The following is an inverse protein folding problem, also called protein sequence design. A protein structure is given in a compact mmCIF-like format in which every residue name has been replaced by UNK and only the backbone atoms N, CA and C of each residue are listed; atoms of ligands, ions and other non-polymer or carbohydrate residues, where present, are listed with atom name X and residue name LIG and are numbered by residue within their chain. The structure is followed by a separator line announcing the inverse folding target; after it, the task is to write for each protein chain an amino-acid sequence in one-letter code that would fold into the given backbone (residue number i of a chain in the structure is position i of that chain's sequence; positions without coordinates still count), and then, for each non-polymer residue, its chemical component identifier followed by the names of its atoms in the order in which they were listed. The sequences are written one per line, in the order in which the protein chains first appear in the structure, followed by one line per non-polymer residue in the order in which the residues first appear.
data_IF_261323043727
#
_entry.id   IF_261323043727
#
_cell.length_a   1.000
_cell.length_b   1.000
_cell.length_c   1.000
_cell.angle_alpha   90.00
_cell.angle_beta   90.00
_cell.angle_gamma   90.00
#
_symmetry.space_group_name_H-M   'P 1'
#
loop_
_entity.id
_entity.type
_entity.pdbx_description
1 polymer ?
#
# COMPACT_ATOMS: atom_id res chain seq x y z
N UNK A 1 44.77 -1.80 37.89
CA UNK A 1 44.30 -0.39 37.20
C UNK A 1 44.02 -0.33 35.57
N UNK A 2 45.18 -0.77 34.83
CA UNK A 2 44.91 -0.79 33.61
C UNK A 2 44.19 -1.47 33.22
N UNK A 3 43.51 -2.89 33.43
CA UNK A 3 42.85 -3.78 32.88
C UNK A 3 41.22 -3.19 32.86
N UNK A 4 41.09 -2.73 34.18
CA UNK A 4 39.85 -1.90 34.10
C UNK A 4 39.49 -1.26 33.85
N UNK A 5 39.98 -0.43 33.68
CA UNK A 5 40.67 1.07 31.89
C UNK A 5 40.39 0.23 31.22
N UNK A 6 41.08 -0.11 30.32
CA UNK A 6 40.88 -1.28 29.14
C UNK A 6 39.39 -1.84 29.16
N UNK A 7 39.15 -2.16 30.33
CA UNK A 7 37.56 -3.09 29.84
C UNK A 7 36.48 -2.02 29.77
N UNK A 8 36.61 -1.01 30.27
CA UNK A 8 35.90 0.21 30.33
C UNK A 8 35.87 0.86 29.10
N UNK A 9 37.12 1.05 28.60
CA UNK A 9 36.78 1.52 27.23
C UNK A 9 37.13 0.80 25.99
N UNK A 10 36.86 -0.79 26.12
CA UNK A 10 36.18 -1.94 25.67
C UNK A 10 34.73 -1.60 25.90
N UNK A 11 33.83 -1.40 26.58
CA UNK A 11 32.96 -1.68 26.92
C UNK A 11 32.16 -0.13 26.22
N UNK A 12 33.04 0.80 26.44
CA UNK A 12 32.57 1.69 25.76
C UNK A 12 32.20 1.76 23.88
N UNK A 13 33.30 1.20 23.55
CA UNK A 13 33.39 1.02 22.23
C UNK A 13 32.37 0.30 21.81
N UNK A 14 31.82 -0.68 22.60
CA UNK A 14 31.24 -1.54 22.66
C UNK A 14 29.39 -1.04 22.47
N UNK A 15 29.69 0.39 23.01
CA UNK A 15 28.56 0.91 23.02
C UNK A 15 28.02 1.63 21.93
N UNK A 16 26.02 1.70 21.89
CA UNK A 16 25.88 2.23 20.65
C UNK A 16 26.49 3.95 20.16
N UNK A 17 26.46 4.62 21.71
CA UNK A 17 26.77 6.32 22.08
C UNK A 17 28.29 6.32 21.09
N UNK A 18 29.46 5.17 21.38
CA UNK A 18 30.64 5.77 20.86
C UNK A 18 30.39 5.45 19.12
N UNK A 19 29.06 4.72 18.21
CA UNK A 19 29.53 4.74 16.82
C UNK A 19 27.80 5.57 16.65
N UNK A 20 27.54 6.56 16.97
CA UNK A 20 26.25 7.20 16.24
C UNK A 20 26.50 8.09 15.69
N UNK A 21 26.33 8.23 14.83
CA UNK A 21 26.49 10.05 13.96
C UNK A 21 25.25 10.09 13.90
N UNK A 22 25.73 11.73 13.29
CA UNK A 22 24.24 12.69 13.01
C UNK A 22 23.14 11.54 12.12
N UNK A 23 23.39 11.16 10.96
CA UNK A 23 22.50 10.32 10.17
C UNK A 23 21.62 9.10 11.16
N UNK A 24 22.45 8.55 12.06
CA UNK A 24 21.29 7.49 12.59
C UNK A 24 20.64 8.54 13.88
N UNK A 25 20.70 9.62 13.92
CA UNK A 25 20.20 10.80 15.24
C UNK A 25 19.06 10.98 14.34
N UNK A 26 18.85 11.34 13.15
CA UNK A 26 18.11 11.72 12.21
C UNK A 26 16.72 10.47 11.75
N UNK A 27 17.63 9.37 11.76
CA UNK A 27 16.48 8.00 11.32
C UNK A 27 15.88 7.66 12.47
N UNK A 28 16.38 7.77 13.49
CA UNK A 28 15.18 7.63 15.01
C UNK A 28 14.71 8.90 15.53
N UNK A 29 14.85 10.20 14.95
CA UNK A 29 13.79 10.91 14.90
C UNK A 29 13.17 10.52 14.23
N UNK A 30 13.01 10.39 12.85
CA UNK A 30 11.71 10.09 11.77
C UNK A 30 11.22 8.87 12.26
N UNK A 31 11.66 7.95 12.72
CA UNK A 31 10.55 6.65 13.45
C UNK A 31 10.00 7.71 14.62
N UNK A 32 10.70 8.56 15.30
CA UNK A 32 9.96 8.83 16.98
C UNK A 32 8.55 9.76 16.19
N UNK A 33 8.74 10.43 15.12
CA UNK A 33 7.49 11.42 14.31
C UNK A 33 6.99 10.44 13.44
N UNK A 34 6.91 9.24 13.26
CA UNK A 34 6.60 8.60 12.42
C UNK A 34 5.29 7.92 13.23
N UNK A 35 5.76 7.25 15.06
CA UNK A 35 5.01 7.30 15.99
C UNK A 35 3.93 7.92 16.55
N UNK A 36 4.93 9.02 16.72
CA UNK A 36 4.16 10.15 17.36
C UNK A 36 2.45 10.22 16.11
N UNK A 37 2.87 10.48 15.10
CA UNK A 37 1.63 10.61 13.84
C UNK A 37 0.85 9.47 13.88
N UNK A 38 1.28 8.35 14.58
CA UNK A 38 0.04 7.40 14.15
C UNK A 38 -0.89 7.56 15.65
N UNK A 39 -0.34 8.46 17.19
CA UNK A 39 -0.81 8.60 17.82
C UNK A 39 -1.66 9.18 18.00
N UNK A 40 -1.12 10.48 17.55
CA UNK A 40 -1.50 11.70 17.64
C UNK A 40 -3.12 12.27 16.80
N UNK A 41 -2.39 11.59 15.70
CA UNK A 41 -3.46 12.03 14.31
C UNK A 41 -4.01 10.41 13.93
N UNK A 42 -3.91 9.58 14.73
CA UNK A 42 -4.60 8.38 14.01
C UNK A 42 -4.56 7.86 12.62
N UNK A 43 -3.10 8.15 11.94
CA UNK A 43 -2.92 7.83 10.78
C UNK A 43 -2.69 6.65 10.77
N UNK A 44 -2.78 5.84 10.48
CA UNK A 44 -2.16 4.38 9.84
C UNK A 44 -1.72 3.55 11.03
N UNK A 45 -2.33 3.54 12.30
CA UNK A 45 -1.51 3.31 13.50
C UNK A 45 -1.02 1.71 13.54
N UNK A 46 -1.60 0.59 12.61
CA UNK A 46 -1.33 -0.29 12.66
C UNK A 46 -0.31 -1.04 11.93
N UNK A 47 0.06 0.30 10.80
CA UNK A 47 1.47 0.21 10.12
C UNK A 47 2.89 1.42 10.87
N UNK A 48 2.14 2.48 10.52
CA UNK A 48 3.41 3.33 11.37
C UNK A 48 4.03 3.04 12.64
N UNK A 49 3.35 2.68 13.30
CA UNK A 49 4.24 2.52 14.97
C UNK A 49 4.85 1.51 14.62
N UNK A 50 4.72 0.08 14.02
CA UNK A 50 5.88 -1.10 13.44
C UNK A 50 6.71 -0.35 12.85
N UNK A 51 6.61 0.35 11.70
CA UNK A 51 7.60 0.95 10.90
C UNK A 51 8.51 2.09 11.44
N UNK A 52 8.09 2.86 12.23
CA UNK A 52 8.48 3.59 13.33
C UNK A 52 9.44 3.01 14.35
N UNK A 53 8.98 1.86 15.28
CA UNK A 53 10.04 1.31 15.72
C UNK A 53 10.98 0.01 15.47
N UNK A 54 10.86 -0.16 14.25
CA UNK A 54 11.54 -0.44 13.46
C UNK A 54 12.84 0.37 12.96
N UNK A 55 12.57 1.52 12.37
CA UNK A 55 12.94 2.71 12.10
C UNK A 55 13.99 3.04 13.21
N UNK A 56 13.99 2.97 14.33
CA UNK A 56 14.46 3.21 15.59
C UNK A 56 15.50 1.70 15.83
N UNK A 57 14.96 0.85 15.90
CA UNK A 57 15.56 -0.36 15.90
C UNK A 57 17.21 -0.46 14.95
N UNK A 58 16.63 -0.18 13.77
CA UNK A 58 17.48 -0.74 12.81
C UNK A 58 18.58 0.27 12.58
N UNK A 59 18.54 1.59 13.35
CA UNK A 59 19.08 2.97 13.25
C UNK A 59 20.09 3.15 14.89
N UNK A 60 19.67 1.91 15.67
CA UNK A 60 20.61 1.92 16.86
C UNK A 60 22.20 1.84 16.28
N UNK A 61 23.50 2.27 16.08
CA UNK A 61 24.20 1.62 15.98
C UNK A 61 25.07 0.54 16.72
N UNK A 62 25.45 -0.34 15.76
CA UNK A 62 25.58 -1.81 16.14
C UNK A 62 27.41 -1.74 16.08
N UNK A 63 28.19 -2.38 17.15
CA UNK A 63 29.18 -3.05 17.17
C UNK A 63 29.89 -4.10 16.04
N UNK A 64 30.46 -3.84 15.00
CA UNK A 64 30.75 -5.04 13.64
C UNK A 64 30.95 -6.13 14.58
N UNK A 65 30.19 -7.16 14.01
CA UNK A 65 30.44 -8.72 14.41
C UNK A 65 29.47 -8.92 15.41
N UNK A 66 28.64 -8.14 16.24
CA UNK A 66 27.55 -8.42 16.75
C UNK A 66 26.65 -9.27 16.04
N UNK A 67 26.18 -9.29 14.58
CA UNK A 67 25.54 -10.36 14.29
C UNK A 67 24.16 -10.43 14.47
N UNK A 68 23.82 -8.95 14.87
CA UNK A 68 21.84 -8.78 15.25
C UNK A 68 21.29 -7.95 14.30
N UNK A 69 21.70 -7.70 13.12
CA UNK A 69 21.19 -6.43 12.47
C UNK A 69 20.29 -7.21 11.13
N UNK A 70 19.52 -6.45 10.33
CA UNK A 70 18.63 -6.46 10.12
C UNK A 70 19.12 -7.02 8.57
N UNK A 71 20.20 -7.40 7.95
CA UNK A 71 21.10 -7.61 7.08
C UNK A 71 22.09 -8.41 6.86
N UNK A 72 22.50 -8.87 8.77
CA UNK A 72 23.63 -10.22 8.91
C UNK A 72 22.53 -11.25 9.31
N UNK A 73 23.13 -12.29 8.38
CA UNK A 73 22.61 -13.71 7.72
C UNK A 73 22.36 -14.59 9.31
N UNK A 74 21.80 -15.07 9.60
CA UNK A 74 21.14 -15.93 10.53
C UNK A 74 20.69 -15.07 12.19
N UNK A 75 20.96 -13.67 11.83
CA UNK A 75 20.24 -13.03 13.31
C UNK A 75 18.65 -13.07 13.17
N UNK A 76 17.97 -12.80 14.17
CA UNK A 76 16.60 -13.26 14.36
C UNK A 76 15.79 -12.16 13.18
N UNK A 77 16.48 -10.56 13.27
CA UNK A 77 15.94 -9.51 12.38
C UNK A 77 16.21 -9.97 11.01
N UNK A 78 17.58 -10.61 10.67
CA UNK A 78 17.07 -10.83 9.35
C UNK A 78 16.18 -12.15 9.18
N UNK A 79 16.00 -13.00 10.04
CA UNK A 79 15.22 -14.41 9.71
C UNK A 79 13.84 -13.90 9.48
N UNK A 80 13.02 -12.53 10.45
CA UNK A 80 11.93 -12.10 10.05
C UNK A 80 11.79 -11.58 8.78
N UNK A 81 13.15 -10.48 8.15
CA UNK A 81 12.88 -10.06 7.19
C UNK A 81 12.91 -10.87 5.92
N UNK A 82 13.63 -12.00 5.96
CA UNK A 82 13.12 -13.08 4.65
C UNK A 82 11.75 -13.33 4.36
N UNK A 83 11.05 -12.77 5.05
CA UNK A 83 9.29 -13.12 4.77
C UNK A 83 9.41 -11.51 4.07
N UNK A 84 9.91 -10.59 4.31
CA UNK A 84 9.91 -8.97 2.93
C UNK A 84 10.67 -9.65 1.63
N UNK A 85 12.13 -10.24 2.02
CA UNK A 85 12.76 -10.22 0.83
C UNK A 85 12.58 -11.18 -0.14
N UNK A 86 11.66 -12.20 0.50
CA UNK A 86 11.14 -13.34 -0.68
C UNK A 86 9.77 -12.90 -0.94
N UNK A 87 9.45 -12.00 0.09
CA UNK A 87 7.86 -12.03 -0.75
C UNK A 87 7.02 -12.64 -0.57
N UNK A 88 6.95 -13.53 0.37
CA UNK A 88 5.82 -14.36 0.72
C UNK A 88 4.94 -13.59 2.08
N UNK A 89 5.39 -12.39 2.97
CA UNK A 89 4.28 -12.08 3.61
C UNK A 89 3.18 -11.17 2.84
N UNK A 90 3.65 -10.08 1.26
CA UNK A 90 2.30 -9.45 1.14
C UNK A 90 1.32 -11.19 0.38
N UNK A 91 1.76 -12.08 -0.17
CA UNK A 91 0.28 -12.78 -0.55
C UNK A 91 -0.29 -13.23 0.96
N UNK A 92 0.26 -13.36 1.96
CA UNK A 92 -0.59 -13.98 3.56
C UNK A 92 -1.32 -12.46 4.03
N UNK A 93 -0.74 -10.69 3.72
CA UNK A 93 -1.85 -10.13 3.37
C UNK A 93 -3.40 -9.86 2.50
N UNK A 94 -2.98 -10.19 1.50
CA UNK A 94 -3.77 -9.91 0.49
C UNK A 94 -4.91 -11.75 0.94
N UNK A 95 -4.42 -12.50 1.27
CA UNK A 95 -5.37 -13.95 2.01
C UNK A 95 -6.23 -12.56 2.76
N UNK A 96 -5.99 -11.87 3.99
CA UNK A 96 -6.69 -11.31 4.96
C UNK A 96 -7.47 -10.17 4.31
N UNK A 97 -7.12 -9.27 3.30
CA UNK A 97 -7.40 -8.40 2.40
C UNK A 97 -9.07 -9.12 2.22
N UNK A 98 -8.85 -10.76 1.30
CA UNK A 98 -9.56 -11.02 0.19
C UNK A 98 -10.40 -11.13 1.07
N UNK A 99 -10.16 -12.02 2.71
CA UNK A 99 -11.52 -12.11 3.97
C UNK A 99 -12.29 -10.85 4.09
N UNK A 100 -11.12 -9.70 4.52
CA UNK A 100 -12.33 -8.84 4.61
C UNK A 100 -12.90 -7.99 3.38
N UNK A 101 -13.06 -8.07 2.20
CA UNK A 101 -13.23 -7.43 0.98
C UNK A 101 -14.78 -7.82 0.74
N UNK A 102 -15.92 -7.08 0.38
CA UNK A 102 -16.96 -7.38 0.14
C UNK A 102 -17.17 -6.46 -1.51
N UNK A 103 -16.91 -7.72 -2.30
CA UNK A 103 -17.12 -7.56 -3.90
C UNK A 103 -18.46 -7.17 -4.55
N UNK A 104 -19.58 -7.28 -3.28
CA UNK A 104 -20.89 -7.04 -3.97
C UNK A 104 -21.30 -5.71 -4.60
N UNK A 105 -20.06 -3.78 -4.15
CA UNK A 105 -20.62 -3.50 -5.16
C UNK A 105 -20.03 -3.39 -6.28
N UNK A 106 -18.85 -4.28 -6.50
CA UNK A 106 -18.12 -4.27 -7.97
C UNK A 106 -19.79 -5.31 -8.60
N UNK A 107 -19.45 -6.57 -8.09
CA UNK A 107 -20.62 -7.51 -8.64
C UNK A 107 -21.72 -6.61 -9.38
N UNK A 108 -22.39 -5.49 -8.23
CA UNK A 108 -23.65 -4.94 -8.59
C UNK A 108 -23.90 -4.34 -9.91
N UNK A 109 -22.23 -3.44 -9.96
CA UNK A 109 -21.88 -2.30 -11.21
C UNK A 109 -20.34 -2.45 -11.82
N UNK A 110 -20.04 -3.40 -12.53
CA UNK A 110 -19.13 -4.17 -12.84
C UNK A 110 -18.00 -3.24 -13.81
N UNK A 111 -18.48 -1.37 -14.25
CA UNK A 111 -18.24 -0.90 -14.85
C UNK A 111 -17.37 0.25 -13.88
N UNK A 112 -17.30 -0.25 -12.56
CA UNK A 112 -16.84 0.34 -11.56
C UNK A 112 -14.95 -0.11 -12.01
N UNK A 113 -15.09 -1.29 -12.19
CA UNK A 113 -13.60 -1.93 -12.37
C UNK A 113 -12.86 -0.51 -13.21
N UNK A 114 -13.42 -0.13 -14.32
CA UNK A 114 -12.90 0.65 -15.15
C UNK A 114 -12.18 1.99 -14.63
N UNK A 115 -13.01 2.46 -13.07
CA UNK A 115 -12.40 2.91 -12.58
C UNK A 115 -11.44 2.72 -11.84
N UNK A 116 -11.41 1.67 -11.48
CA UNK A 116 -9.60 0.97 -10.66
C UNK A 116 -8.68 0.91 -11.70
N UNK A 117 -9.08 0.73 -12.80
CA UNK A 117 -7.90 0.27 -14.27
C UNK A 117 -7.36 1.82 -14.44
N UNK A 118 -8.42 2.89 -14.50
CA UNK A 118 -8.03 4.06 -15.06
C UNK A 118 -6.93 4.94 -13.67
N UNK A 119 -7.21 4.77 -12.30
CA UNK A 119 -6.54 5.26 -11.06
C UNK A 119 -4.83 4.54 -11.62
N UNK A 120 -4.74 2.88 -12.07
CA UNK A 120 -3.20 2.54 -11.83
C UNK A 120 -2.61 3.27 -13.16
N UNK A 121 -3.21 4.31 -14.43
CA UNK A 121 -2.08 5.19 -14.77
C UNK A 121 -1.48 6.09 -13.74
N UNK A 122 -1.59 6.22 -12.22
CA UNK A 122 -0.34 6.39 -11.42
C UNK A 122 1.02 5.66 -12.03
N UNK A 123 0.48 4.46 -11.70
CA UNK A 123 1.79 3.39 -11.67
C UNK A 123 2.86 3.77 -12.66
N UNK A 124 1.96 3.54 -14.04
CA UNK A 124 2.28 4.02 -15.13
C UNK A 124 2.97 4.85 -15.72
N UNK A 125 2.02 6.23 -14.78
CA UNK A 125 2.95 7.68 -15.55
C UNK A 125 4.34 7.66 -13.81
N UNK A 126 4.05 7.15 -13.45
CA UNK A 126 5.20 7.11 -12.07
C UNK A 126 6.26 6.01 -12.92
N UNK A 127 6.31 5.26 -12.95
CA UNK A 127 7.21 4.56 -13.98
C UNK A 127 8.01 5.30 -15.39
N UNK A 128 7.05 5.91 -16.65
CA UNK A 128 7.78 6.75 -16.80
C UNK A 128 9.01 7.61 -16.65
N UNK A 129 8.19 8.47 -15.40
CA UNK A 129 9.07 9.71 -15.05
C UNK A 129 9.92 9.13 -14.07
N UNK A 130 10.13 7.75 -13.68
CA UNK A 130 11.27 7.10 -12.90
C UNK A 130 12.47 6.88 -14.02
N UNK A 131 12.18 6.49 -14.94
CA UNK A 131 12.99 5.99 -16.20
C UNK A 131 13.58 7.65 -17.13
N UNK A 132 12.42 9.17 -17.30
CA UNK A 132 12.93 10.10 -17.34
C UNK A 132 14.02 10.39 -16.27
N UNK A 133 14.42 10.46 -14.89
CA UNK A 133 15.06 10.49 -13.80
C UNK A 133 16.21 9.92 -13.65
N UNK A 134 16.37 8.43 -14.59
CA UNK A 134 17.76 7.87 -14.72
C UNK A 134 17.74 6.68 -14.12
N UNK A 135 16.53 6.26 -13.30
CA UNK A 135 16.49 4.94 -12.97
C UNK A 135 16.66 3.32 -13.71
N UNK A 136 16.79 2.68 -13.28
CA UNK A 136 16.56 1.29 -14.41
C UNK A 136 15.53 1.11 -15.19
N UNK A 137 15.03 0.25 -15.71
CA UNK A 137 13.79 -0.33 -15.82
C UNK A 137 12.74 -1.33 -14.59
N UNK A 138 13.81 -1.97 -14.31
CA UNK A 138 13.27 -2.57 -13.27
C UNK A 138 13.27 -1.87 -12.31
N UNK A 139 14.29 -1.16 -11.38
CA UNK A 139 14.14 0.24 -10.65
C UNK A 139 13.08 1.48 -10.65
N UNK A 140 12.88 1.62 -12.13
CA UNK A 140 11.71 2.33 -12.24
C UNK A 140 9.99 1.86 -12.15
N UNK A 141 10.08 0.44 -12.26
CA UNK A 141 8.83 -0.70 -12.32
C UNK A 141 8.81 -0.84 -10.93
N UNK A 142 9.51 -1.30 -9.71
CA UNK A 142 9.37 -1.10 -8.32
C UNK A 142 9.29 0.43 -7.96
N UNK A 143 9.53 1.69 -8.64
CA UNK A 143 8.84 2.69 -7.99
C UNK A 143 7.86 2.88 -8.38
N UNK A 144 7.08 2.63 -9.50
CA UNK A 144 5.88 3.06 -10.20
C UNK A 144 5.09 2.60 -9.45
N UNK A 145 5.07 1.23 -9.07
CA UNK A 145 3.87 0.97 -8.13
C UNK A 145 3.86 1.38 -6.64
N UNK A 146 4.16 2.03 -6.23
CA UNK A 146 3.66 3.20 -5.12
C UNK A 146 2.69 3.84 -5.47
N UNK A 147 2.43 4.33 -6.81
CA UNK A 147 1.06 5.02 -6.91
C UNK A 147 -0.12 3.98 -7.05
N UNK A 148 0.06 2.74 -6.92
CA UNK A 148 -1.39 2.24 -6.38
C UNK A 148 -1.77 2.57 -5.36
N UNK A 149 -1.10 2.88 -4.27
CA UNK A 149 -1.43 2.84 -3.30
C UNK A 149 -1.92 1.71 -1.78
N UNK A 150 -0.69 0.76 -2.38
CA UNK A 150 -0.50 -0.39 -2.08
C UNK A 150 0.56 -1.02 -1.38
N UNK A 151 0.76 -0.96 -0.37
CA UNK A 151 2.16 -1.42 0.29
C UNK A 151 2.44 -2.73 0.02
N UNK A 152 1.50 -3.88 0.77
CA UNK A 152 1.78 -5.21 0.60
C UNK A 152 2.36 -4.95 -1.10
N UNK A 153 1.36 -4.54 -2.02
CA UNK A 153 1.89 -4.67 -3.65
C UNK A 153 3.36 -4.45 -4.01
N UNK A 154 3.64 -3.48 -3.41
CA UNK A 154 4.76 -2.44 -3.62
C UNK A 154 6.17 -3.17 -2.68
N UNK A 155 6.20 -3.56 -1.97
CA UNK A 155 6.56 -4.81 -1.15
C UNK A 155 7.14 -5.72 -2.07
N UNK A 156 5.90 -6.41 -2.26
CA UNK A 156 6.28 -7.88 -3.35
C UNK A 156 6.58 -7.25 -4.35
N UNK A 157 6.33 -6.36 -5.24
CA UNK A 157 7.37 -5.78 -6.53
C UNK A 157 8.81 -5.68 -6.39
N UNK A 158 8.61 -4.85 -5.31
CA UNK A 158 10.33 -4.31 -4.80
C UNK A 158 11.41 -5.13 -4.58
N UNK A 159 10.58 -6.31 -4.09
CA UNK A 159 11.76 -7.75 -3.71
C UNK A 159 12.14 -7.86 -4.50
N UNK A 160 11.35 -8.28 -6.01
CA UNK A 160 11.97 -8.96 -7.17
C UNK A 160 13.04 -8.04 -7.98
N UNK A 161 12.06 -6.72 -7.89
CA UNK A 161 13.10 -5.80 -9.54
C UNK A 161 13.72 -4.55 -8.67
N UNK A 162 14.20 -4.73 -7.54
CA UNK A 162 14.92 -3.57 -6.83
C UNK A 162 14.81 -4.32 -5.22
N UNK A 163 15.77 -4.85 -4.99
CA UNK A 163 15.70 -5.62 -3.61
C UNK A 163 15.95 -4.17 -2.28
N UNK A 164 17.09 -3.37 -3.23
CA UNK A 164 18.22 -2.50 -3.05
C UNK A 164 17.40 -1.62 -2.19
N UNK A 165 15.87 -0.63 -3.29
CA UNK A 165 15.44 0.02 -3.06
C UNK A 165 14.15 0.18 -2.24
N UNK A 166 13.96 -1.34 -1.89
CA UNK A 166 12.70 -2.50 -1.08
C UNK A 166 12.55 -1.42 -0.02
N UNK A 167 13.39 -0.60 0.98
CA UNK A 167 12.88 0.27 2.31
C UNK A 167 12.51 1.22 1.76
N UNK A 168 12.98 2.08 1.22
CA UNK A 168 13.10 3.39 0.81
C UNK A 168 11.26 3.24 -0.54
N UNK A 169 10.75 2.73 -0.99
CA UNK A 169 9.92 2.00 -1.78
C UNK A 169 8.92 1.38 -0.76
N UNK A 170 8.69 0.73 0.07
CA UNK A 170 7.96 0.14 1.01
C UNK A 170 7.31 1.30 1.72
N UNK A 171 8.88 1.92 2.78
CA UNK A 171 8.21 3.59 3.60
C UNK A 171 7.44 4.33 3.17
N UNK A 172 8.23 4.65 1.74
CA UNK A 172 7.40 5.84 0.94
C UNK A 172 5.70 5.44 0.60
N UNK A 173 5.51 4.06 0.12
CA UNK A 173 4.42 3.98 -0.18
C UNK A 173 2.95 3.64 1.25
N UNK A 174 3.39 2.93 1.74
CA UNK A 174 2.82 3.40 3.36
C UNK A 174 2.56 4.80 4.30
N UNK A 175 3.73 5.62 3.72
CA UNK A 175 3.63 6.70 4.23
C UNK A 175 3.05 7.95 3.37
N UNK A 176 2.33 7.60 2.21
CA UNK A 176 1.36 8.15 1.59
C UNK A 176 -0.06 7.23 1.49
N UNK A 177 -0.09 5.99 1.88
CA UNK A 177 -1.48 5.75 2.68
C UNK A 177 -1.89 6.57 3.25
N UNK A 178 -0.89 6.81 4.72
CA UNK A 178 -1.24 7.15 6.15
C UNK A 178 -1.91 8.79 5.28
N UNK A 179 -1.32 9.40 4.44
CA UNK A 179 -1.55 10.66 3.76
C UNK A 179 -2.22 10.85 3.23
N UNK A 180 -3.43 9.88 2.51
CA UNK A 180 -4.02 9.65 1.53
C UNK A 180 -5.27 10.86 1.52
N UNK A 181 -6.32 11.26 3.14
CA UNK A 181 -6.70 12.21 3.25
C UNK A 181 -6.65 13.99 2.73
N UNK A 182 -5.19 13.30 3.31
CA UNK A 182 -4.43 15.23 3.15
C UNK A 182 -4.38 15.31 1.62
N UNK A 183 -4.01 14.40 0.83
CA UNK A 183 -3.33 14.58 -0.18
C UNK A 183 -4.91 14.40 -1.56
N UNK A 184 -5.22 13.58 -1.30
CA UNK A 184 -6.62 13.28 -2.05
C UNK A 184 -7.81 14.55 -2.18
N UNK A 185 -7.77 14.94 -0.91
CA UNK A 185 -9.04 16.10 -0.76
C UNK A 185 -8.66 17.24 -1.87
N UNK A 186 -7.36 17.63 -1.97
CA UNK A 186 -7.44 19.00 -2.27
C UNK A 186 -7.67 19.12 -3.71
N UNK A 187 -7.02 17.38 -4.27
CA UNK A 187 -7.29 16.72 -5.96
C UNK A 187 -8.33 16.77 -6.35
N UNK A 188 -9.49 15.76 -5.45
CA UNK A 188 -10.91 16.20 -5.71
C UNK A 188 -11.53 17.18 -5.61
N UNK A 189 -10.91 18.28 -5.08
CA UNK A 189 -11.89 19.95 -5.11
C UNK A 189 -10.97 20.44 -6.86
N UNK A 190 -10.09 20.52 -6.81
CA UNK A 190 -9.50 21.31 -7.91
C UNK A 190 -10.22 20.37 -9.33
N UNK A 191 -10.17 18.99 -8.94
CA UNK A 191 -10.79 18.34 -10.58
C UNK A 191 -12.34 18.21 -10.60
N UNK A 192 -13.42 19.00 -9.66
CA UNK A 192 -14.87 18.42 -9.81
C UNK A 192 -15.44 19.96 -9.30
N UNK A 193 -16.66 20.04 -9.61
CA UNK A 193 -17.48 21.60 -9.47
C UNK A 193 -18.37 20.86 -8.65
N UNK A 194 -19.11 21.67 -7.98
CA UNK A 194 -19.78 21.83 -6.96
C UNK A 194 -20.97 20.90 -7.58
N UNK A 195 -21.32 21.19 -8.43
CA UNK A 195 -22.71 20.66 -9.20
C UNK A 195 -22.50 19.09 -9.62
N UNK A 196 -20.73 18.94 -9.94
CA UNK A 196 -20.61 17.42 -10.11
C UNK A 196 -20.58 16.40 -8.87
N UNK A 197 -19.94 17.07 -7.63
CA UNK A 197 -20.40 16.87 -6.49
C UNK A 197 -21.47 16.18 -5.54
N UNK A 198 -22.47 16.82 -6.16
CA UNK A 198 -23.83 16.64 -6.03
C UNK A 198 -24.78 15.96 -6.37
N UNK A 199 -24.20 15.30 -7.24
CA UNK A 199 -24.22 13.95 -8.26
C UNK A 199 -25.07 12.91 -6.65
N UNK A 200 -26.38 12.44 -6.77
CA UNK A 200 -26.80 11.47 -6.04
C UNK A 200 -26.59 9.89 -6.67
N UNK A 201 -26.32 8.96 -6.35
CA UNK A 201 -26.26 7.79 -7.02
C UNK A 201 -27.23 6.92 -6.17
N UNK A 202 -28.15 5.90 -7.19
CA UNK A 202 -29.19 5.39 -6.93
C UNK A 202 -28.29 3.97 -6.23
N UNK A 203 -29.02 3.35 -5.50
CA UNK A 203 -29.13 2.47 -4.38
C UNK A 203 -28.20 1.07 -5.01
N UNK A 204 -27.21 0.25 -5.04
CA UNK A 204 -26.80 -0.95 -5.51
C UNK A 204 -27.41 -2.24 -5.19
N UNK A 205 -27.82 -2.85 -6.73
CA UNK A 205 -28.39 -3.65 -6.65
C UNK A 205 -28.28 -4.67 -5.08
N UNK A 206 -29.22 -5.70 -4.87
CA UNK A 206 -28.90 -6.87 -3.49
C UNK A 206 -27.70 -7.98 -4.65
N UNK A 207 -27.15 -8.35 -4.40
CA UNK A 207 -26.16 -9.41 -4.73
C UNK A 207 -26.72 -11.07 -4.05
N UNK A 208 -27.15 -11.65 -5.05
CA UNK A 208 -27.08 -13.18 -4.37
C UNK A 208 -25.56 -13.51 -3.41
N UNK A 209 -26.24 -14.99 -2.83
CA UNK A 209 -25.41 -15.54 -2.35
C UNK A 209 -23.97 -16.85 -2.89
N UNK A 210 -24.94 -16.75 -4.07
CA UNK A 210 -24.57 -17.54 -5.15
C UNK A 210 -23.69 -16.89 -6.21
N UNK A 211 -23.81 -15.59 -6.51
CA UNK A 211 -23.23 -14.70 -7.17
C UNK A 211 -21.48 -14.26 -6.57
N UNK A 212 -21.95 -13.99 -5.05
CA UNK A 212 -20.56 -14.02 -3.96
C UNK A 212 -20.03 -14.51 -4.11
N UNK A 213 -19.98 -15.99 -4.11
CA UNK A 213 -19.62 -17.37 -4.31
C UNK A 213 -18.34 -17.67 -6.03
N UNK A 214 -19.18 -17.55 -6.43
CA UNK A 214 -19.01 -17.48 -8.30
C UNK A 214 -18.25 -16.50 -8.23
N UNK A 215 -18.00 -15.27 -8.07
CA UNK A 215 -17.54 -14.31 -8.70
C UNK A 215 -15.98 -14.55 -8.22
N UNK A 216 -15.28 -14.61 -6.99
CA UNK A 216 -13.92 -15.01 -6.41
C UNK A 216 -13.14 -16.26 -7.56
N UNK A 217 -14.13 -17.53 -7.77
CA UNK A 217 -13.17 -18.40 -8.81
C UNK A 217 -13.37 -18.10 -10.02
N UNK A 218 -14.39 -16.72 -11.23
CA UNK A 218 -14.58 -16.48 -12.02
C UNK A 218 -13.13 -15.71 -12.01
N UNK A 219 -13.16 -14.14 -11.15
CA UNK A 219 -12.22 -13.09 -11.03
C UNK A 219 -11.11 -13.83 -11.02
N UNK A 220 -10.34 -15.02 -9.88
CA UNK A 220 -9.55 -15.48 -10.46
C UNK A 220 -8.94 -16.02 -11.30
N UNK A 221 -9.57 -16.91 -12.32
CA UNK A 221 -9.38 -17.59 -13.58
C UNK A 221 -8.74 -16.12 -14.68
N UNK A 222 -9.98 -15.08 -14.74
CA UNK A 222 -10.16 -14.70 -15.39
C UNK A 222 -8.49 -13.50 -15.64
N UNK A 223 -8.40 -13.32 -14.07
CA UNK A 223 -7.11 -12.59 -13.91
C UNK A 223 -5.95 -13.42 -14.16
N UNK A 224 -5.33 -14.64 -13.39
CA UNK A 224 -4.55 -15.67 -13.19
C UNK A 224 -4.24 -16.10 -14.88
N UNK A 225 -5.39 -16.22 -15.43
CA UNK A 225 -4.78 -16.42 -17.44
C UNK A 225 -4.23 -15.36 -17.89
N UNK A 226 -4.94 -14.22 -17.33
CA UNK A 226 -4.01 -13.02 -18.28
C UNK A 226 -3.13 -12.50 -17.86
N UNK A 227 -2.82 -12.62 -16.03
CA UNK A 227 -1.27 -12.22 -15.90
C UNK A 227 -0.91 -13.23 -14.85
N UNK A 228 0.10 -13.98 -15.51
CA UNK A 228 0.04 -15.38 -14.71
C UNK A 228 1.17 -14.97 -13.41
N UNK A 229 1.86 -13.89 -13.69
CA UNK A 229 2.99 -13.08 -12.96
C UNK A 229 2.20 -12.89 -11.73
N UNK A 230 0.94 -12.11 -11.45
CA UNK A 230 0.72 -11.64 -10.81
C UNK A 230 -0.29 -12.75 -9.14
N UNK A 231 0.05 -13.78 -9.90
CA UNK A 231 -1.04 -15.33 -9.31
C UNK A 231 -0.63 -15.16 -7.97
N UNK A 232 0.37 -15.00 -7.05
CA UNK A 232 0.51 -14.89 -5.63
C UNK A 232 -0.59 -14.01 -4.43
N UNK A 233 -0.60 -12.86 -5.57
CA UNK A 233 -1.25 -11.89 -4.68
C UNK A 233 -2.58 -11.54 -4.90
N UNK A 234 -2.95 -12.11 -6.47
CA UNK A 234 -4.47 -12.47 -6.61
C UNK A 234 -5.04 -13.76 -6.23
N UNK A 235 -4.12 -14.61 -6.34
CA UNK A 235 -5.08 -15.97 -5.69
C UNK A 235 -5.21 -16.00 -4.67
N UNK A 236 -4.59 -15.48 -3.33
CA UNK A 236 -4.63 -15.16 -2.11
C UNK A 236 -5.73 -13.98 -1.78
N UNK A 237 -5.81 -12.89 -2.70
CA UNK A 237 -7.23 -12.20 -2.58
C UNK A 237 -8.63 -12.83 -2.36
N UNK A 238 -8.63 -13.69 -4.02
CA UNK A 238 -9.67 -14.75 -4.19
C UNK A 238 -10.13 -15.83 -3.51
N UNK A 239 -8.52 -16.11 -3.19
CA UNK A 239 -8.98 -17.57 -1.67
C UNK A 239 -9.46 -16.87 -0.70
N UNK A 240 -8.76 -15.84 0.09
CA UNK A 240 -9.73 -15.00 1.20
C UNK A 240 -11.18 -14.76 1.01
N UNK A 241 -11.30 -14.55 0.23
CA UNK A 241 -12.74 -13.82 0.06
C UNK A 241 -13.45 -15.40 -0.21
N UNK A 242 -12.90 -16.03 -0.73
CA UNK A 242 -13.78 -17.27 -0.95
C UNK A 242 -14.32 -18.16 0.35
N UNK A 243 -13.28 -18.28 1.33
CA UNK A 243 -12.91 -18.65 2.23
C UNK A 243 -14.13 -17.54 3.27
N UNK A 244 -14.71 -16.30 2.90
CA UNK A 244 -15.14 -15.71 3.63
C UNK A 244 -17.36 -16.37 3.19
N UNK A 245 -16.93 -15.65 1.80
CA UNK A 245 -18.57 -16.08 1.13
C UNK A 245 -19.00 -17.41 1.10
N UNK A 246 -18.20 -18.50 0.82
CA UNK A 246 -18.37 -19.81 0.83
C UNK A 246 -19.86 -20.23 2.35
N UNK A 247 -19.45 -19.24 3.18
CA UNK A 247 -20.51 -19.83 4.44
C UNK A 247 -19.33 -21.17 5.63
N UNK A 248 -19.12 -21.69 4.66
CA UNK A 248 -18.83 -22.86 5.87
C UNK A 248 -17.38 -22.91 6.03
N UNK A 249 -16.47 -22.00 5.81
CA UNK A 249 -15.02 -21.85 6.55
C UNK A 249 -14.93 -20.90 6.62
N UNK A 250 -15.80 -20.30 7.66
CA UNK A 250 -16.18 -18.52 8.39
C UNK A 250 -14.93 -18.45 9.60
N UNK A 251 -14.33 -20.11 9.73
CA UNK A 251 -13.82 -19.81 11.06
C UNK A 251 -11.94 -19.19 10.64
N UNK A 252 -11.21 -20.11 9.55
CA UNK A 252 -10.57 -19.48 8.49
C UNK A 252 -10.52 -18.13 8.02
N UNK A 253 -11.74 -17.90 7.63
CA UNK A 253 -12.05 -15.90 7.10
C UNK A 253 -11.56 -15.02 8.44
N UNK A 254 -12.13 -15.89 9.33
CA UNK A 254 -12.26 -14.86 10.81
C UNK A 254 -10.64 -14.61 11.40
N UNK A 255 -10.09 -15.72 10.95
CA UNK A 255 -8.20 -15.38 11.46
C UNK A 255 -6.99 -15.29 10.36
N UNK A 256 -8.03 -15.22 8.99
CA UNK A 256 -7.27 -14.51 8.13
C UNK A 256 -7.58 -13.41 8.15
N UNK A 257 -8.64 -12.21 8.31
CA UNK A 257 -8.66 -11.25 7.91
C UNK A 257 -9.15 -10.26 9.47
N UNK A 258 -8.38 -11.11 10.68
CA UNK A 258 -7.95 -10.75 11.98
C UNK A 258 -6.53 -11.29 12.39
N UNK A 259 -6.37 -12.24 13.30
CA UNK A 259 -5.07 -12.41 13.77
C UNK A 259 -3.92 -12.76 13.13
N UNK A 260 -4.02 -13.42 11.58
CA UNK A 260 -2.93 -13.59 10.85
C UNK A 260 -2.85 -12.05 10.01
N UNK A 261 -3.49 -11.24 9.24
CA UNK A 261 -3.13 -9.90 8.98
C UNK A 261 -2.35 -9.11 9.81
N UNK A 262 -2.82 -9.00 11.30
CA UNK A 262 -2.63 -8.14 12.38
C UNK A 262 -0.86 -8.75 12.50
N UNK A 263 -0.75 -9.94 12.26
CA UNK A 263 0.77 -10.29 12.93
C UNK A 263 1.79 -9.87 12.24
N UNK A 264 1.23 -10.88 10.47
CA UNK A 264 2.00 -10.14 9.23
C UNK A 264 2.45 -8.74 9.18
N UNK A 265 1.39 -7.92 9.27
CA UNK A 265 1.59 -6.48 9.20
C UNK A 265 2.40 -6.08 9.98
N UNK A 266 2.51 -6.39 11.35
CA UNK A 266 3.54 -6.08 12.85
C UNK A 266 4.91 -6.60 12.22
N UNK A 267 4.95 -7.91 11.61
CA UNK A 267 6.50 -8.42 11.07
C UNK A 267 6.50 -7.25 9.48
N UNK A 268 5.48 -7.03 8.94
CA UNK A 268 6.35 -6.67 8.09
C UNK A 268 6.73 -5.04 8.53
N UNK A 269 5.80 -4.26 9.38
CA UNK A 269 6.11 -2.58 9.47
C UNK A 269 6.99 -2.99 10.31
N UNK A 270 7.49 -3.64 11.08
CA UNK A 270 9.35 -3.82 12.46
C UNK A 270 9.95 -3.97 11.16
N UNK A 271 10.07 -5.04 10.12
CA UNK A 271 11.17 -5.52 9.57
C UNK A 271 11.28 -4.30 8.28
N UNK A 272 10.59 -3.88 7.65
CA UNK A 272 10.62 -2.73 6.76
C UNK A 272 11.03 -1.67 7.04
N UNK A 273 10.39 -1.33 8.70
CA UNK A 273 11.35 -0.18 9.51
C UNK A 273 12.62 0.03 9.80
N UNK A 274 13.36 -1.73 10.26
CA UNK A 274 14.34 -2.10 10.49
C UNK A 274 15.65 -2.03 9.09
N UNK A 275 14.90 -2.52 7.99
CA UNK A 275 15.73 -2.35 7.07
C UNK A 275 16.10 -0.31 6.07
N UNK A 276 15.48 0.45 7.12
CA UNK A 276 15.40 1.74 6.62
C UNK A 276 16.93 2.29 7.47
N UNK A 277 17.93 2.07 6.60
CA UNK A 277 19.31 2.06 7.63
C UNK A 277 19.35 3.44 6.78
N UNK A 278 20.39 4.39 7.62
CA UNK A 278 21.00 5.84 7.77
C UNK A 278 21.71 6.00 6.42
N UNK A 279 22.30 5.02 6.09
CA UNK A 279 23.47 4.91 4.86
C UNK A 279 22.72 4.69 3.55
N UNK A 280 21.73 4.04 3.54
CA UNK A 280 20.93 3.31 2.49
C UNK A 280 19.59 4.63 2.34
N UNK A 281 19.25 4.86 3.57
CA UNK A 281 17.96 5.37 3.32
C UNK A 281 18.01 7.30 2.98
N UNK A 282 19.15 7.97 3.46
CA UNK A 282 19.11 9.21 3.45
C UNK A 282 20.21 9.49 2.18
N UNK A 283 19.61 9.01 1.05
CA UNK A 283 20.76 9.29 0.03
C UNK A 283 19.83 9.97 -1.16
N UNK A 284 20.20 10.85 -2.12
CA UNK A 284 19.46 11.30 -3.39
C UNK A 284 18.79 10.61 -3.75
N UNK A 285 19.18 9.03 -4.10
CA UNK A 285 17.87 7.83 -4.54
C UNK A 285 16.60 8.11 -3.89
N UNK A 286 16.62 7.91 -2.37
CA UNK A 286 15.62 7.67 -1.79
C UNK A 286 14.88 9.38 -1.75
N UNK A 287 15.31 10.31 -1.88
CA UNK A 287 14.65 11.60 -1.44
C UNK A 287 13.59 11.61 -3.54
N UNK A 288 14.69 10.81 -4.38
CA UNK A 288 13.86 10.84 -5.60
C UNK A 288 12.21 9.75 -5.87
N UNK A 289 12.48 8.89 -5.04
CA UNK A 289 11.37 8.07 -4.79
C UNK A 289 9.99 8.48 -3.97
N UNK A 290 10.85 9.51 -3.17
CA UNK A 290 9.71 10.13 -2.41
C UNK A 290 8.97 11.30 -2.78
N UNK A 291 9.71 11.88 -3.92
CA UNK A 291 8.80 12.94 -4.78
C UNK A 291 8.23 12.46 -5.81
N UNK A 292 8.55 10.95 -6.33
CA UNK A 292 7.76 10.27 -7.42
C UNK A 292 6.75 9.45 -7.09
N UNK A 293 7.09 9.10 -5.84
CA UNK A 293 5.56 8.46 -4.93
C UNK A 293 4.56 9.55 -4.66
N UNK A 294 4.63 10.33 -4.04
CA UNK A 294 3.85 11.75 -4.44
C UNK A 294 3.44 12.30 -5.39
N UNK A 295 4.10 12.10 -6.54
CA UNK A 295 3.51 12.62 -7.91
C UNK A 295 2.80 11.61 -8.24
N UNK A 296 2.58 9.92 -8.61
CA UNK A 296 2.21 9.39 -8.57
C UNK A 296 1.01 9.04 -8.55
N UNK A 297 1.23 9.39 -6.91
CA UNK A 297 -0.10 9.33 -5.93
C UNK A 297 -1.32 10.23 -6.59
N UNK A 298 -0.78 11.29 -6.92
CA UNK A 298 -1.60 12.76 -7.67
C UNK A 298 -1.78 12.24 -8.80
N UNK A 299 -1.06 11.94 -9.78
CA UNK A 299 -1.49 11.38 -11.13
C UNK A 299 -3.00 10.28 -11.18
N UNK A 300 -2.08 9.00 -9.96
CA UNK A 300 -3.73 7.81 -9.50
C UNK A 300 -5.16 8.56 -9.73
N UNK A 301 -5.05 9.00 -8.48
CA UNK A 301 -5.97 10.44 -7.78
C UNK A 301 -6.57 10.87 -8.73
N UNK A 302 -6.11 11.98 -9.78
CA UNK A 302 -6.50 12.60 -10.44
C UNK A 302 -6.79 11.53 -11.86
N UNK A 303 -6.35 11.05 -12.50
CA UNK A 303 -6.72 10.02 -13.41
C UNK A 303 -8.24 9.43 -12.81
N UNK A 304 -8.30 9.08 -11.81
CA UNK A 304 -9.41 8.76 -11.60
C UNK A 304 -10.45 9.10 -11.45
N UNK A 305 -10.83 10.20 -11.28
CA UNK A 305 -11.82 11.77 -11.18
C UNK A 305 -11.68 11.82 -12.46
N UNK A 306 -11.20 12.18 -13.28
CA UNK A 306 -11.07 12.47 -14.49
C UNK A 306 -11.84 11.61 -15.60
N UNK A 307 -11.31 10.20 -15.14
CA UNK A 307 -11.49 8.89 -15.59
C UNK A 307 -13.26 9.13 -15.97
N UNK A 308 -13.67 9.19 -14.04
CA UNK A 308 -15.40 9.44 -13.95
C UNK A 308 -16.24 10.48 -14.74
N UNK A 309 -15.63 11.52 -15.15
CA UNK A 309 -16.08 12.43 -15.68
C UNK A 309 -15.95 12.25 -16.73
N UNK A 310 -15.18 11.87 -17.81
CA UNK A 310 -15.15 11.05 -18.97
C UNK A 310 -16.46 10.13 -19.24
N UNK A 311 -16.48 9.00 -18.35
CA UNK A 311 -17.44 7.98 -18.33
C UNK A 311 -19.06 8.90 -18.39
N UNK A 312 -18.95 9.78 -17.74
CA UNK A 312 -20.30 10.47 -17.69
C UNK A 312 -20.90 11.48 -19.02
N UNK A 313 -19.89 11.59 -19.87
CA UNK A 313 -20.42 11.83 -21.18
C UNK A 313 -20.92 11.38 -21.87
N UNK A 314 -21.01 9.45 -21.64
CA UNK A 314 -22.17 8.68 -22.14
C UNK A 314 -22.82 8.43 -21.23
N UNK A 315 -23.11 9.26 -20.34
CA UNK A 315 -23.92 8.57 -19.22
C UNK A 315 -25.43 9.35 -19.64
N UNK A 316 -26.69 8.76 -19.47
CA UNK A 316 -27.79 9.80 -19.60
C UNK A 316 -27.67 10.75 -18.43
N UNK A 317 -28.53 11.79 -18.06
CA UNK A 317 -29.10 12.44 -16.73
C UNK A 317 -29.69 11.11 -16.41
N UNK A 318 -29.68 11.29 -14.76
CA UNK A 318 -30.18 10.43 -13.87
C UNK A 318 -29.05 9.53 -13.82
N UNK A 319 -28.69 8.99 -14.41
CA UNK A 319 -27.31 7.62 -14.41
C UNK A 319 -25.45 8.00 -14.61
N UNK A 320 -26.16 9.44 -14.21
CA UNK A 320 -23.94 10.19 -13.67
C UNK A 320 -23.81 9.29 -12.61
N UNK A 321 -22.75 8.95 -13.21
CA UNK A 321 -21.96 8.52 -11.41
C UNK A 321 -21.00 9.90 -10.86
N UNK A 322 -21.14 10.05 -9.38
CA UNK A 322 -20.25 11.08 -8.72
C UNK A 322 -18.78 10.90 -8.98
N UNK A 323 -18.03 11.91 -9.62
CA UNK A 323 -16.42 11.88 -9.88
C UNK A 323 -15.69 11.74 -8.55
N UNK A 324 -16.49 12.50 -7.54
CA UNK A 324 -15.85 11.86 -6.35
C UNK A 324 -15.89 10.19 -6.11
N UNK A 325 -16.40 9.26 -6.14
CA UNK A 325 -15.67 7.91 -6.53
C UNK A 325 -14.20 7.60 -7.03
N UNK A 326 -14.25 8.31 -7.56
CA UNK A 326 -13.10 8.42 -8.81
C UNK A 326 -11.59 8.50 -8.10
N UNK A 327 -11.18 8.97 -7.40
CA UNK A 327 -10.61 8.92 -6.49
C UNK A 327 -9.92 7.26 -5.52
N UNK A 328 -11.26 6.53 -5.00
CA UNK A 328 -11.41 5.55 -4.11
C UNK A 328 -10.54 4.43 -5.44
N UNK A 329 -10.70 4.78 -7.07
CA UNK A 329 -9.67 3.90 -7.32
C UNK A 329 -8.22 3.19 -7.69
N UNK A 330 -7.59 4.41 -6.68
CA UNK A 330 -6.26 3.68 -5.88
C UNK A 330 -6.77 2.85 -4.96
N UNK A 331 -5.62 2.00 -4.45
CA UNK A 331 -5.75 0.34 -3.97
C UNK A 331 -5.79 0.77 -2.26
N UNK A 332 -5.66 2.12 -1.66
CA UNK A 332 -5.97 2.46 -0.35
C UNK A 332 -7.19 1.82 0.78
N UNK A 333 -7.51 0.73 0.69
CA UNK A 333 -8.50 0.79 1.48
C UNK A 333 -8.71 0.17 3.03
N UNK A 334 -9.62 0.55 3.49
CA UNK A 334 -10.97 1.70 2.86
C UNK A 334 -10.92 3.49 2.69
N UNK A 335 -9.39 3.74 3.18
CA UNK A 335 -9.85 4.82 2.79
C UNK A 335 -9.82 6.15 2.24
N UNK A 336 -9.63 5.65 1.14
CA UNK A 336 -9.64 6.08 -0.04
C UNK A 336 -11.19 6.91 -0.47
N UNK A 337 -12.07 5.53 0.00
CA UNK A 337 -13.57 5.61 -0.36
C UNK A 337 -13.97 6.23 0.87
N UNK A 338 -13.48 6.43 2.07
CA UNK A 338 -13.78 7.20 2.96
C UNK A 338 -13.45 8.67 2.99
N UNK A 339 -12.72 9.23 2.54
CA UNK A 339 -12.37 10.20 1.72
C UNK A 339 -13.47 10.71 0.52
N UNK A 340 -13.58 9.54 -0.15
CA UNK A 340 -15.33 10.31 -1.16
C UNK A 340 -16.19 10.54 -0.39
N UNK A 341 -16.46 9.67 0.61
CA UNK A 341 -17.30 10.11 1.71
C UNK A 341 -17.65 11.35 2.62
N UNK A 342 -16.16 12.10 2.80
CA UNK A 342 -16.03 12.97 3.29
C UNK A 342 -16.19 13.90 2.74
N UNK A 343 -15.58 14.27 1.25
CA UNK A 343 -15.93 15.24 0.45
C UNK A 343 -17.48 15.37 -0.18
N UNK A 344 -18.23 14.36 0.03
CA UNK A 344 -19.62 13.89 -0.41
C UNK A 344 -19.95 14.69 0.62
N UNK A 345 -20.30 13.92 1.91
CA UNK A 345 -20.79 14.68 3.03
C UNK A 345 -20.54 16.50 2.73
N UNK A 346 -19.54 17.09 2.98
CA UNK A 346 -18.91 18.53 2.95
C UNK A 346 -19.96 19.27 1.78
N UNK A 347 -20.55 18.58 0.92
CA UNK A 347 -21.11 19.55 -0.55
C UNK A 347 -22.28 18.99 -0.03
N UNK A 348 -22.72 17.88 0.13
CA UNK A 348 -24.58 17.30 0.69
C UNK A 348 -24.08 16.52 1.61
N UNK A 349 -24.92 16.80 3.44
CA UNK A 349 -25.05 16.10 3.78
C UNK A 349 -25.30 14.58 4.05
N UNK A 350 -26.31 14.64 3.05
CA UNK A 350 -27.04 13.63 2.62
C UNK A 350 -27.24 12.26 1.75
N UNK A 351 -25.66 12.77 0.82
CA UNK A 351 -25.11 12.54 -0.36
C UNK A 351 -23.94 11.41 0.05
N UNK A 352 -24.60 10.15 0.87
CA UNK A 352 -23.74 8.89 0.59
C UNK A 352 -22.90 8.68 0.31
N UNK A 353 -21.66 8.21 -0.34
CA UNK A 353 -21.08 8.32 -1.42
C UNK A 353 -20.10 6.61 -1.01
N UNK A 354 -20.24 6.58 0.33
CA UNK A 354 -18.63 5.21 0.91
C UNK A 354 -19.39 4.00 0.04
N UNK A 355 -20.42 3.61 0.16
CA UNK A 355 -20.91 1.83 -0.92
C UNK A 355 -20.86 2.00 -2.26
N UNK A 356 -21.06 3.41 -2.80
CA UNK A 356 -20.32 3.10 -4.44
C UNK A 356 -18.54 3.34 -4.08
N UNK A 357 -17.96 4.12 -3.20
CA UNK A 357 -16.75 4.27 -3.30
C UNK A 357 -15.99 2.92 -3.62
N UNK A 358 -16.55 2.25 -2.69
CA UNK A 358 -15.73 0.71 -2.22
C UNK A 358 -15.66 0.13 -3.55
N UNK A 359 -16.68 0.02 -4.52
CA UNK A 359 -16.33 -0.47 -5.86
C UNK A 359 -15.21 -0.48 -6.45
N UNK A 360 -14.65 0.77 -7.03
CA UNK A 360 -13.48 1.09 -7.54
C UNK A 360 -12.82 1.08 -6.21
N UNK A 361 -12.54 1.38 -4.96
CA UNK A 361 -11.56 1.04 -4.16
C UNK A 361 -10.84 -0.88 -4.32
N UNK A 362 -12.02 -1.52 -3.95
CA UNK A 362 -11.59 -2.91 -4.45
C UNK A 362 -11.52 -3.21 -5.83
N UNK A 363 -12.02 -2.80 -6.88
CA UNK A 363 -11.06 -2.63 -8.64
C UNK A 363 -9.67 -2.45 -8.05
N UNK A 364 -9.72 -1.07 -7.29
CA UNK A 364 -7.75 -1.12 -7.11
C UNK A 364 -7.20 -1.80 -6.54
N UNK A 365 -7.77 -2.58 -5.87
CA UNK A 365 -6.48 -3.95 -5.29
C UNK A 365 -6.56 -4.72 -6.17
N UNK A 366 -7.59 -5.61 -6.83
CA UNK A 366 -6.97 -6.42 -8.24
C UNK A 366 -6.29 -5.22 -9.52
N UNK A 367 -6.42 -4.18 -9.38
CA UNK A 367 -6.13 -3.55 -10.78
C UNK A 367 -4.22 -3.48 -9.96
N UNK A 368 -4.06 -3.26 -8.74
CA UNK A 368 -2.42 -2.94 -8.26
C UNK A 368 -1.89 -4.38 -8.82
N UNK A 369 -2.68 -5.23 -7.89
CA UNK A 369 -2.17 -6.58 -8.48
C UNK A 369 -1.66 -6.90 -9.56
N UNK A 370 -2.43 -6.65 -10.61
CA UNK A 370 -2.51 -7.07 -11.79
C UNK A 370 -1.70 -5.85 -12.19
N UNK A 371 -1.04 -4.89 -12.23
CA UNK A 371 -0.01 -4.18 -12.79
C UNK A 371 1.11 -4.43 -12.20
N UNK A 372 1.05 -4.84 -10.86
CA UNK A 372 2.60 -5.33 -9.91
C UNK A 372 2.70 -7.11 -11.30
N UNK A 373 1.82 -7.95 -11.79
CA UNK A 373 1.97 -8.83 -12.39
C UNK A 373 2.89 -8.70 -13.21
N UNK A 374 1.81 -7.52 -14.47
CA UNK A 374 2.69 -7.28 -15.70
C UNK A 374 4.08 -6.59 -15.44
N UNK A 375 4.28 -5.69 -14.52
CA UNK A 375 5.46 -5.14 -14.39
C UNK A 375 6.59 -6.31 -14.21
N UNK A 376 5.77 -7.15 -13.03
CA UNK A 376 7.08 -8.55 -13.04
C UNK A 376 7.43 -9.33 -14.28
N UNK A 377 6.23 -9.40 -15.18
CA UNK A 377 6.46 -10.12 -16.10
C UNK A 377 7.37 -9.62 -17.12
N UNK A 378 7.05 -8.05 -17.08
CA UNK A 378 8.21 -7.67 -18.28
C UNK A 378 9.89 -7.05 -18.43
N UNK A 379 9.93 -6.90 -16.70
CA UNK A 379 10.89 -6.35 -16.01
C UNK A 379 11.99 -7.65 -14.98
N UNK A 380 11.05 -8.34 -14.91
CA UNK A 380 11.65 -9.26 -14.26
C UNK A 380 12.52 -10.68 -14.78
#
# INVERSE_FOLDING_TARGET
MDQIISSLQQFWEFTGFCNMTWQHIVMIAIGIVFITLAIVKEWEPLLLVPIGFGMIIGNIPMFPGLNIGVYEDGSVLNILYQGVRQGWYPPLIFLGIGAMTDFSALISQPRLILIGAAAQMGIFGAYLLALSMGFMPNEAGAIGIIGGADGPTAIFLSSKLAPDLMGAIAVSAYSYMALVPVIQKPIMLLLTTKKERLIRMPSPRVVSQREKIIFPIVGFLTTAFIVPSGLPLLGMLFFGNLLKESGVTRRLAETARGPLIDVITTLIGLTVGCSTQADKFLSARSIKIFALGLLSFIIATACGVLFVKFMNLFCREGHKINPLIGNAGVSAVPDSARVSEMVGREADPSNHLLMHAMGPNVAGVIGSAVAAGILLGFLG
#
